data_IF_322525325043
#
_entry.id   IF_322525325043
#
_cell.length_a   1.000
_cell.length_b   1.000
_cell.length_c   1.000
_cell.angle_alpha   90.00
_cell.angle_beta   90.00
_cell.angle_gamma   90.00
#
_symmetry.space_group_name_H-M   'P 1'
#
loop_
_entity.id
_entity.type
_entity.pdbx_description
1 polymer ?
#
# COMPACT_ATOMS: atom_id res chain seq x y z
N UNK A 1 9.57 -5.40 15.21
CA UNK A 1 8.67 -4.51 15.48
C UNK A 1 9.43 -3.15 16.08
N UNK A 2 9.16 -2.16 15.32
CA UNK A 2 9.82 -0.63 16.30
C UNK A 2 9.02 -0.08 16.33
N UNK A 3 8.92 0.66 17.59
CA UNK A 3 7.43 1.66 17.81
C UNK A 3 8.25 2.82 16.59
N UNK A 4 7.40 3.56 16.08
CA UNK A 4 7.47 4.69 15.46
C UNK A 4 6.51 5.52 15.40
N UNK A 5 6.43 6.09 16.85
CA UNK A 5 5.29 7.24 16.80
C UNK A 5 5.94 8.37 15.92
N UNK A 6 5.38 8.59 14.69
CA UNK A 6 5.81 9.36 13.81
C UNK A 6 4.71 11.21 15.33
N UNK A 7 5.59 11.84 15.50
CA UNK A 7 4.97 13.34 15.99
C UNK A 7 4.03 13.46 14.71
N UNK A 8 3.19 13.96 15.06
CA UNK A 8 1.97 15.19 14.02
C UNK A 8 2.73 15.92 13.56
N UNK A 9 3.45 16.71 14.81
CA UNK A 9 4.00 18.12 14.70
C UNK A 9 4.75 18.14 14.32
N UNK A 10 5.83 17.01 13.34
CA UNK A 10 6.73 16.95 12.87
C UNK A 10 6.44 16.94 10.87
N UNK A 11 5.51 16.24 10.93
CA UNK A 11 4.89 16.76 9.92
C UNK A 11 4.12 17.61 9.58
N UNK A 12 3.16 17.97 10.38
CA UNK A 12 2.45 19.19 10.59
C UNK A 12 3.66 20.64 9.86
N UNK A 13 4.70 20.62 10.50
CA UNK A 13 5.94 21.60 10.52
C UNK A 13 6.83 21.51 9.27
N UNK A 14 6.26 20.83 8.16
CA UNK A 14 6.93 20.70 7.12
C UNK A 14 5.76 21.08 6.12
N UNK A 15 4.79 20.80 6.59
CA UNK A 15 3.30 21.70 5.64
C UNK A 15 3.39 23.09 6.06
N UNK A 16 3.81 23.73 5.06
CA UNK A 16 3.56 25.02 4.64
C UNK A 16 1.88 25.02 3.67
N UNK A 17 0.79 25.03 4.58
CA UNK A 17 -0.30 25.52 4.07
C UNK A 17 -1.63 25.55 5.53
N UNK A 18 -2.01 26.28 6.05
CA UNK A 18 -2.62 27.80 5.71
C UNK A 18 -2.06 28.88 6.86
N UNK A 19 -0.89 29.15 7.20
CA UNK A 19 -1.11 30.56 8.06
C UNK A 19 -0.79 31.97 7.26
N UNK A 20 -1.52 33.05 6.70
CA UNK A 20 -0.92 34.15 6.48
C UNK A 20 0.14 34.70 7.14
N UNK A 21 1.07 35.37 6.81
CA UNK A 21 2.23 36.27 7.26
C UNK A 21 2.00 36.68 8.95
N UNK A 22 2.97 35.68 9.47
CA UNK A 22 3.76 36.73 10.82
C UNK A 22 5.00 35.75 10.97
N UNK A 23 6.07 36.09 11.47
CA UNK A 23 7.23 35.83 11.72
C UNK A 23 6.80 35.51 13.74
N UNK A 24 6.52 34.08 14.16
CA UNK A 24 6.84 33.95 15.91
C UNK A 24 7.13 32.36 16.08
N UNK A 25 7.96 32.10 16.46
CA UNK A 25 8.96 30.84 16.79
C UNK A 25 7.63 30.06 17.30
N UNK A 26 7.84 28.83 17.31
CA UNK A 26 7.18 27.46 17.79
C UNK A 26 6.62 27.35 19.03
N UNK A 27 5.78 28.41 19.97
CA UNK A 27 4.45 27.81 20.87
C UNK A 27 3.86 26.65 20.28
N UNK A 28 4.09 25.58 21.66
CA UNK A 28 3.76 24.35 21.66
C UNK A 28 2.26 24.61 21.40
N UNK A 29 1.34 24.36 20.61
CA UNK A 29 0.24 23.56 20.49
C UNK A 29 0.05 21.87 20.30
N UNK A 30 -0.01 21.82 21.21
CA UNK A 30 -0.33 20.23 21.64
C UNK A 30 -1.54 20.06 21.04
N UNK A 31 -1.68 19.70 19.50
CA UNK A 31 -2.85 18.65 18.93
C UNK A 31 -2.41 17.40 19.65
N UNK A 32 -3.19 16.50 20.03
CA UNK A 32 -2.68 15.08 20.53
C UNK A 32 -2.29 14.44 18.97
N UNK A 33 -0.83 13.85 19.65
CA UNK A 33 0.03 12.96 18.99
C UNK A 33 -0.81 11.53 18.41
N UNK A 34 -1.44 11.61 17.19
CA UNK A 34 -1.70 10.75 16.46
C UNK A 34 -0.61 9.40 16.11
N UNK A 35 -1.18 8.40 16.48
CA UNK A 35 -0.33 7.37 15.76
C UNK A 35 -0.99 6.13 15.34
N UNK A 36 0.35 4.99 14.38
CA UNK A 36 -0.37 4.41 13.87
C UNK A 36 0.08 3.22 13.73
N UNK A 37 -0.04 2.07 13.92
CA UNK A 37 0.79 0.50 13.48
C UNK A 37 -0.17 -0.01 12.63
N UNK A 38 1.15 -0.77 11.76
CA UNK A 38 0.73 -1.47 10.84
C UNK A 38 1.77 -3.04 11.29
N UNK A 39 0.67 -4.18 11.41
CA UNK A 39 1.46 -5.15 11.43
C UNK A 39 1.03 -6.98 10.89
N UNK A 40 1.77 -7.29 10.06
CA UNK A 40 1.57 -8.76 9.73
C UNK A 40 1.60 -9.90 10.76
N UNK A 41 0.38 -10.64 11.24
CA UNK A 41 0.64 -11.02 12.73
C UNK A 41 0.83 -12.60 12.51
N UNK A 42 0.89 -13.22 11.24
CA UNK A 42 0.92 -14.21 10.49
C UNK A 42 -0.03 -15.35 11.15
N UNK A 43 -0.86 -15.63 10.35
CA UNK A 43 -1.52 -16.51 10.56
C UNK A 43 -1.65 -17.87 11.17
N UNK A 44 -2.12 -18.36 12.27
CA UNK A 44 -1.49 -20.00 13.06
C UNK A 44 -1.76 -20.61 11.60
N UNK A 45 -3.11 -20.70 10.59
CA UNK A 45 -3.09 -21.63 9.54
C UNK A 45 -1.85 -21.46 8.70
N UNK A 46 -0.87 -20.87 8.71
CA UNK A 46 0.28 -20.02 7.72
C UNK A 46 2.01 -20.54 8.58
N UNK A 47 1.35 -20.42 10.01
CA UNK A 47 2.75 -20.74 10.47
C UNK A 47 2.94 -22.05 10.25
N UNK A 48 4.19 -22.59 9.57
CA UNK A 48 4.45 -23.63 9.94
C UNK A 48 5.48 -23.99 11.02
N UNK A 49 5.22 -25.10 11.66
CA UNK A 49 6.41 -25.47 12.77
C UNK A 49 7.14 -26.65 12.50
N UNK A 50 8.27 -27.50 12.92
CA UNK A 50 9.24 -28.21 12.65
C UNK A 50 8.42 -29.52 11.59
N UNK A 51 8.02 -29.91 10.41
CA UNK A 51 7.55 -30.71 9.59
C UNK A 51 5.89 -30.05 8.80
N UNK A 52 5.61 -30.97 8.39
CA UNK A 52 3.94 -30.38 7.97
C UNK A 52 2.97 -29.52 9.12
N UNK A 53 3.05 -29.75 10.50
CA UNK A 53 1.90 -28.99 10.83
C UNK A 53 1.92 -27.66 10.89
N UNK A 54 0.89 -27.46 11.15
CA UNK A 54 0.85 -25.59 11.30
C UNK A 54 0.62 -25.67 12.73
N UNK A 55 0.37 -24.82 13.00
CA UNK A 55 0.63 -23.77 14.72
C UNK A 55 -0.90 -23.99 14.85
N UNK A 56 -1.56 -24.00 14.12
CA UNK A 56 -3.22 -23.61 14.04
C UNK A 56 -3.98 -24.96 14.66
N UNK A 57 -2.90 -25.96 14.80
CA UNK A 57 -3.21 -27.49 15.17
C UNK A 57 -2.89 -27.76 16.73
N UNK A 58 -2.74 -26.47 17.42
CA UNK A 58 -1.48 -26.51 18.68
C UNK A 58 -2.11 -25.18 19.28
N UNK A 59 -3.57 -25.27 19.94
CA UNK A 59 -3.96 -24.38 20.98
C UNK A 59 -3.40 -23.67 21.69
N UNK A 60 -2.64 -24.07 22.37
CA UNK A 60 -1.68 -23.37 23.58
C UNK A 60 -0.58 -22.44 22.68
N UNK A 61 -0.19 -23.05 21.62
CA UNK A 61 1.51 -22.40 20.91
C UNK A 61 0.47 -21.23 20.41
N UNK A 62 -0.78 -21.31 19.31
CA UNK A 62 -1.03 -19.63 18.75
C UNK A 62 -1.69 -19.09 19.74
N UNK A 63 -2.72 -19.49 20.89
CA UNK A 63 -2.95 -18.61 21.74
C UNK A 63 -2.04 -18.26 22.52
N UNK A 64 -1.12 -18.01 23.20
CA UNK A 64 0.22 -17.38 23.66
C UNK A 64 1.12 -17.17 22.71
N UNK A 65 1.30 -17.03 21.68
CA UNK A 65 1.67 -15.96 20.62
C UNK A 65 0.67 -15.07 20.67
N UNK A 66 -0.09 -15.09 20.40
CA UNK A 66 -1.40 -13.82 20.16
C UNK A 66 -1.71 -12.92 21.29
N UNK A 67 -1.81 -13.73 22.57
CA UNK A 67 -1.62 -13.08 23.80
C UNK A 67 -0.61 -12.05 23.93
N UNK A 68 0.86 -12.42 23.75
CA UNK A 68 2.26 -11.69 23.67
C UNK A 68 1.87 -10.70 22.64
N UNK A 69 1.19 -11.00 21.27
CA UNK A 69 1.13 -10.16 20.27
C UNK A 69 -0.13 -8.81 20.69
N UNK A 70 -1.18 -9.12 21.42
CA UNK A 70 -2.22 -8.30 22.27
C UNK A 70 -1.44 -7.16 23.05
N UNK A 71 -0.66 -8.28 24.21
CA UNK A 71 0.04 -7.12 24.96
C UNK A 71 0.94 -6.45 24.55
N UNK A 72 1.35 -6.72 23.30
CA UNK A 72 2.63 -6.05 22.97
C UNK A 72 1.52 -4.52 22.09
N UNK A 73 0.63 -5.16 21.23
CA UNK A 73 0.05 -3.93 20.83
C UNK A 73 -0.59 -2.83 21.55
N UNK A 74 -1.45 -3.23 22.80
CA UNK A 74 -1.62 -2.31 24.08
C UNK A 74 -0.97 -1.74 24.50
N UNK A 75 0.65 -2.03 24.74
CA UNK A 75 1.53 -1.83 25.03
C UNK A 75 2.22 -0.47 24.73
N UNK A 76 1.85 -0.64 22.81
CA UNK A 76 2.27 0.49 21.86
C UNK A 76 1.23 1.13 21.93
N UNK A 77 -0.16 0.84 22.33
CA UNK A 77 -1.00 2.55 22.52
C UNK A 77 -1.44 3.14 21.35
N UNK A 78 -1.42 2.27 20.30
CA UNK A 78 -1.02 3.49 18.97
C UNK A 78 -3.03 3.70 18.68
N UNK A 79 -3.15 5.08 18.07
CA UNK A 79 -4.69 5.77 18.10
C UNK A 79 -5.06 4.94 16.67
N UNK A 80 -4.33 3.99 15.86
CA UNK A 80 -4.87 3.04 14.94
C UNK A 80 -4.05 1.93 14.78
N UNK A 81 -4.29 0.85 14.36
CA UNK A 81 -3.79 -0.64 14.32
C UNK A 81 -4.59 -1.09 13.47
N UNK A 82 -3.51 -1.53 12.33
CA UNK A 82 -4.12 -2.40 11.21
C UNK A 82 -3.26 -3.64 11.25
N UNK A 83 -3.89 -4.78 10.91
CA UNK A 83 -2.80 -6.23 11.04
C UNK A 83 -3.50 -6.66 9.84
N UNK A 84 -2.61 -7.15 9.56
CA UNK A 84 -2.80 -8.10 8.39
C UNK A 84 -2.19 -9.75 8.17
N UNK A 85 -3.18 -10.40 7.81
CA UNK A 85 -3.42 -12.26 8.21
C UNK A 85 -3.44 -12.65 9.72
N UNK A 86 -4.61 -11.47 9.81
CA UNK A 86 -5.57 -12.53 10.82
C UNK A 86 -6.35 -13.20 11.02
N UNK A 87 -6.21 -14.54 11.58
CA UNK A 87 -7.14 -15.23 11.51
C UNK A 87 -9.05 -15.48 11.62
N UNK A 88 -9.47 -14.47 10.53
CA UNK A 88 -10.52 -14.14 10.56
C UNK A 88 -11.78 -15.48 10.91
N UNK A 89 -11.52 -16.59 10.69
CA UNK A 89 -12.40 -18.19 11.07
C UNK A 89 -12.38 -18.54 12.29
N UNK A 90 -11.21 -18.06 12.84
CA UNK A 90 -10.93 -19.00 14.62
C UNK A 90 -11.72 -17.67 15.18
N UNK A 91 -12.93 -18.18 15.87
CA UNK A 91 -14.05 -17.26 16.69
C UNK A 91 -12.95 -17.29 17.62
N UNK A 92 -12.34 -17.71 18.35
CA UNK A 92 -11.36 -18.12 19.45
C UNK A 92 -10.42 -16.83 19.61
N UNK A 93 -9.72 -16.87 18.23
CA UNK A 93 -8.55 -15.87 18.52
C UNK A 93 -10.20 -14.36 18.20
N UNK A 94 -10.66 -14.39 17.53
CA UNK A 94 -11.34 -13.15 16.78
C UNK A 94 -11.83 -12.52 18.33
N UNK A 95 -12.41 -13.51 19.53
CA UNK A 95 -13.29 -13.13 20.68
C UNK A 95 -12.18 -12.42 21.44
N UNK A 96 -10.86 -13.09 21.21
CA UNK A 96 -9.63 -12.26 22.48
C UNK A 96 -9.40 -11.18 21.99
N UNK A 97 -9.09 -10.97 20.37
CA UNK A 97 -8.41 -9.30 19.92
C UNK A 97 -9.52 -8.54 20.36
N UNK A 98 -11.09 -8.72 19.60
CA UNK A 98 -11.99 -7.69 19.89
C UNK A 98 -12.48 -7.90 21.46
N UNK A 99 -12.48 -8.75 22.23
CA UNK A 99 -12.49 -8.02 24.03
C UNK A 99 -11.68 -7.43 24.55
N UNK A 100 -10.04 -8.00 24.25
CA UNK A 100 -8.83 -7.45 24.69
C UNK A 100 -8.84 -5.97 24.03
N UNK A 101 -8.75 -5.78 23.40
CA UNK A 101 -8.65 -4.20 22.42
C UNK A 101 -10.22 -3.42 22.47
N UNK A 102 -10.90 -3.92 22.78
CA UNK A 102 -12.49 -3.32 23.75
C UNK A 102 -12.46 -2.64 25.08
N UNK A 103 -12.19 -3.81 25.70
CA UNK A 103 -11.76 -3.21 26.88
C UNK A 103 -10.84 -2.23 27.02
N UNK A 104 -9.78 -1.60 26.33
CA UNK A 104 -8.84 -1.03 25.78
C UNK A 104 -9.63 0.70 25.34
N UNK A 105 -10.63 0.61 25.07
CA UNK A 105 -11.23 1.65 24.00
C UNK A 105 -10.92 1.72 22.66
N UNK A 106 -10.93 0.00 22.34
CA UNK A 106 -10.74 0.74 20.73
C UNK A 106 -12.29 -0.11 20.14
N UNK A 107 -12.60 0.52 18.87
CA UNK A 107 -13.43 0.19 17.74
C UNK A 107 -12.67 -0.72 17.04
N UNK A 108 -12.89 -1.97 16.61
CA UNK A 108 -12.22 -3.19 15.45
C UNK A 108 -13.39 -3.58 14.40
N UNK A 109 -12.84 -3.60 13.10
CA UNK A 109 -13.56 -3.82 12.03
C UNK A 109 -11.99 -4.92 11.33
N UNK A 110 -13.30 -6.13 11.03
CA UNK A 110 -12.44 -6.73 10.67
C UNK A 110 -13.14 -7.56 9.04
N UNK A 111 -12.06 -7.88 8.72
CA UNK A 111 -12.37 -8.69 7.22
C UNK A 111 -11.79 -10.02 6.31
N UNK A 112 -12.92 -10.53 6.07
CA UNK A 112 -12.08 -11.72 5.34
C UNK A 112 -11.54 -11.50 4.00
N UNK A 113 -10.41 -12.46 3.49
CA UNK A 113 -10.40 -12.40 1.90
C UNK A 113 -11.31 -13.10 1.19
N UNK A 114 -11.75 -12.61 0.10
CA UNK A 114 -12.94 -13.24 -0.72
C UNK A 114 -12.71 -14.57 -1.36
N UNK A 115 -11.55 -14.90 -1.03
CA UNK A 115 -11.22 -16.30 -1.74
C UNK A 115 -11.30 -17.60 0.15
N UNK A 116 -11.90 -17.12 1.05
CA UNK A 116 -12.13 -18.13 2.23
C UNK A 116 -11.38 -18.82 2.38
N UNK A 117 -10.08 -18.31 2.51
CA UNK A 117 -8.57 -18.83 2.46
C UNK A 117 -8.23 -19.12 4.59
N UNK A 118 -9.31 -18.39 5.22
CA UNK A 118 -9.23 -18.14 6.32
C UNK A 118 -8.34 -17.03 7.21
N UNK A 119 -7.99 -16.57 6.72
CA UNK A 119 -7.23 -15.18 6.88
C UNK A 119 -7.94 -13.82 6.49
N UNK A 120 -7.71 -13.11 7.12
CA UNK A 120 -8.20 -11.37 6.68
C UNK A 120 -7.58 -10.23 7.19
N UNK A 121 -7.84 -9.06 7.03
CA UNK A 121 -7.45 -7.87 7.98
C UNK A 121 -8.35 -7.47 9.02
N UNK A 122 -7.72 -7.12 10.26
CA UNK A 122 -8.11 -6.11 11.32
C UNK A 122 -8.01 -4.77 11.14
N UNK A 123 -8.35 -3.76 11.97
CA UNK A 123 -8.31 -2.37 11.84
C UNK A 123 -9.27 -1.90 13.18
N UNK A 124 -8.25 -1.68 14.04
CA UNK A 124 -8.64 -1.18 15.53
C UNK A 124 -8.25 0.35 15.83
N UNK A 125 -9.52 1.27 15.79
CA UNK A 125 -8.99 2.60 16.47
C UNK A 125 -10.13 3.17 17.45
N UNK A 126 -8.80 3.66 18.27
CA UNK A 126 -8.78 4.23 19.77
C UNK A 126 -9.73 5.30 20.08
N UNK A 127 -10.76 5.21 20.45
CA UNK A 127 -12.29 5.73 20.40
C UNK A 127 -12.19 7.45 21.10
N UNK A 128 -10.99 7.35 22.01
CA UNK A 128 -10.46 8.78 22.49
C UNK A 128 -9.66 9.51 21.37
N UNK A 129 -9.22 9.21 20.39
CA UNK A 129 -8.00 9.91 19.34
C UNK A 129 -8.84 9.90 18.29
N UNK A 130 -10.17 9.40 17.88
CA UNK A 130 -11.32 9.02 16.99
C UNK A 130 -12.43 8.81 16.81
N UNK A 131 -13.21 9.27 16.38
CA UNK A 131 -14.25 9.07 15.39
C UNK A 131 -14.58 8.44 14.78
N UNK A 132 -15.23 7.21 13.94
CA UNK A 132 -15.29 7.05 13.00
C UNK A 132 -16.09 7.03 12.61
N UNK A 133 -16.19 7.90 11.31
CA UNK A 133 -17.58 8.19 10.11
C UNK A 133 -18.38 7.26 9.16
N UNK A 134 -17.00 6.48 9.06
CA UNK A 134 -18.03 5.54 8.14
C UNK A 134 -16.90 4.34 7.49
N UNK A 135 -17.14 2.93 7.01
CA UNK A 135 -16.46 1.52 7.11
C UNK A 135 -16.77 1.49 5.81
N UNK A 136 -15.96 1.26 5.06
CA UNK A 136 -15.80 0.50 3.95
C UNK A 136 -14.96 -0.93 3.38
N UNK A 137 -15.84 -1.79 2.59
CA UNK A 137 -14.98 -3.05 2.62
C UNK A 137 -14.50 -3.26 0.98
N UNK A 138 -13.36 -3.07 0.60
CA UNK A 138 -12.73 -3.09 -0.97
C UNK A 138 -12.15 -4.05 -1.16
N UNK A 139 -13.69 -4.96 -2.13
CA UNK A 139 -13.46 -6.46 -2.51
C UNK A 139 -12.48 -6.41 -3.84
N UNK A 140 -11.39 -6.99 -3.52
CA UNK A 140 -10.92 -7.53 -5.23
C UNK A 140 -10.92 -9.22 -5.73
N UNK A 141 -12.61 -9.08 -6.02
CA UNK A 141 -12.43 -10.63 -6.56
C UNK A 141 -12.24 -11.37 -7.79
N UNK A 142 -12.01 -9.67 -8.51
CA UNK A 142 -11.31 -9.99 -10.04
C UNK A 142 -9.60 -9.89 -9.65
N UNK A 143 -8.86 -9.81 -8.91
CA UNK A 143 -7.65 -9.26 -8.75
C UNK A 143 -7.06 -10.14 -7.44
N UNK A 144 -6.30 -11.38 -7.41
CA UNK A 144 -5.84 -12.20 -6.39
C UNK A 144 -6.18 -12.23 -4.90
N UNK A 145 -7.57 -11.83 -5.37
CA UNK A 145 -8.94 -12.38 -4.03
C UNK A 145 -7.84 -11.80 -2.28
N UNK A 146 -7.72 -10.41 -2.74
CA UNK A 146 -7.15 -9.90 -2.06
C UNK A 146 -8.58 -8.69 -1.58
N UNK A 147 -8.22 -8.11 -0.54
CA UNK A 147 -9.22 -6.78 0.59
C UNK A 147 -8.71 -5.28 0.85
N UNK A 148 -9.14 -4.93 1.13
CA UNK A 148 -8.87 -3.58 1.69
C UNK A 148 -9.73 -2.99 2.58
N UNK A 149 -9.76 -2.54 3.66
CA UNK A 149 -10.26 -1.85 4.68
C UNK A 149 -10.34 -0.58 4.73
N UNK A 150 -11.40 0.26 4.16
CA UNK A 150 -11.35 2.08 3.88
C UNK A 150 -12.01 2.07 5.21
N UNK A 151 -11.59 2.91 6.49
CA UNK A 151 -11.90 3.87 7.55
C UNK A 151 -11.77 5.48 7.18
N UNK A 152 -13.21 5.82 6.92
CA UNK A 152 -12.69 7.43 7.41
C UNK A 152 -13.10 7.79 8.42
N UNK A 153 -12.21 8.50 9.38
CA UNK A 153 -12.33 8.60 10.40
C UNK A 153 -11.78 10.32 11.28
N UNK A 154 -12.85 11.21 12.13
CA UNK A 154 -12.36 12.18 12.58
C UNK A 154 -12.13 11.92 13.92
N UNK A 155 -10.49 13.42 14.20
CA UNK A 155 -9.78 13.60 14.71
C UNK A 155 -10.37 14.17 15.92
N UNK A 156 -10.40 13.29 17.38
CA UNK A 156 -10.77 14.07 18.45
C UNK A 156 -9.87 15.03 19.10
N UNK A 157 -10.68 16.84 18.57
CA UNK A 157 -9.48 17.36 19.49
C UNK A 157 -10.07 17.95 20.82
N UNK A 158 -9.46 17.94 21.67
CA UNK A 158 -9.83 18.07 22.77
C UNK A 158 -9.12 19.13 22.87
N UNK A 159 -9.89 20.46 23.11
CA UNK A 159 -9.10 22.08 23.19
C UNK A 159 -9.56 22.33 24.79
N UNK A 160 -8.46 23.07 25.44
CA UNK A 160 -9.07 23.76 26.89
C UNK A 160 -10.17 24.96 25.93
N UNK A 161 -11.36 25.27 27.15
CA UNK A 161 -12.06 26.01 26.77
C UNK A 161 -12.52 27.21 25.32
N UNK A 162 -11.22 28.00 25.29
CA UNK A 162 -11.03 29.06 24.26
C UNK A 162 -10.44 29.36 23.02
N UNK A 163 -10.66 28.33 22.14
CA UNK A 163 -10.91 28.41 20.99
C UNK A 163 -11.35 27.37 20.08
N UNK A 164 -12.60 28.56 20.30
CA UNK A 164 -13.49 28.00 18.98
C UNK A 164 -13.19 28.38 17.53
N UNK A 165 -12.44 26.97 16.66
CA UNK A 165 -12.26 27.26 15.55
C UNK A 165 -12.38 25.48 15.31
N UNK A 166 -13.72 25.48 14.93
CA UNK A 166 -14.71 23.68 14.68
C UNK A 166 -13.98 23.61 13.36
N UNK A 167 -12.49 23.58 13.46
CA UNK A 167 -12.31 22.52 11.95
C UNK A 167 -12.02 20.92 12.49
N UNK A 168 -12.94 20.21 11.56
CA UNK A 168 -12.89 19.10 11.66
C UNK A 168 -11.52 18.65 11.12
N UNK A 169 -10.48 17.85 11.38
CA UNK A 169 -9.55 16.90 11.15
C UNK A 169 -9.92 15.78 10.24
N UNK A 170 -10.31 15.48 9.27
CA UNK A 170 -10.48 14.06 8.80
C UNK A 170 -9.66 13.56 8.09
N UNK A 171 -9.29 12.48 8.35
CA UNK A 171 -8.72 11.20 7.85
C UNK A 171 -9.34 9.85 7.07
N UNK A 172 -8.47 10.00 5.69
CA UNK A 172 -8.97 8.23 5.37
C UNK A 172 -8.08 7.85 5.71
N UNK A 173 -8.16 5.97 6.07
CA UNK A 173 -7.30 4.93 6.43
C UNK A 173 -7.77 3.87 5.76
N UNK A 174 -6.83 3.57 5.40
CA UNK A 174 -7.03 2.28 4.31
C UNK A 174 -6.06 1.03 4.97
N UNK A 175 -6.23 -0.10 5.26
CA UNK A 175 -5.71 -1.33 5.82
C UNK A 175 -5.87 -2.24 4.35
N UNK A 176 -4.25 -2.98 4.04
CA UNK A 176 -4.52 -3.78 2.80
C UNK A 176 -3.10 -4.99 3.48
N UNK A 177 -3.58 -6.35 2.66
CA UNK A 177 -2.75 -6.83 2.23
C UNK A 177 -2.39 -7.56 1.04
N UNK A 178 -1.55 -6.88 -0.15
CA UNK A 178 -1.17 -7.21 -1.19
C UNK A 178 -0.60 -8.86 -1.45
N UNK A 179 -0.63 -8.99 -2.65
CA UNK A 179 -0.57 -10.32 -2.94
C UNK A 179 0.91 -10.67 -2.72
N UNK A 180 1.34 -11.95 -2.31
CA UNK A 180 1.92 -12.56 -2.29
C UNK A 180 2.82 -12.41 -3.57
N UNK A 181 4.29 -12.22 -3.49
CA UNK A 181 5.11 -13.14 -5.05
C UNK A 181 5.72 -14.18 -5.28
N UNK A 182 4.88 -14.57 -5.70
CA UNK A 182 5.48 -16.15 -5.88
C UNK A 182 5.88 -16.53 -7.02
N UNK A 183 5.98 -15.35 -7.77
CA UNK A 183 6.75 -15.79 -9.14
C UNK A 183 7.11 -13.64 -9.78
N UNK A 184 8.13 -13.64 -10.45
CA UNK A 184 7.62 -12.35 -10.86
C UNK A 184 6.54 -11.34 -11.86
N UNK A 185 5.84 -12.14 -12.51
CA UNK A 185 4.24 -11.55 -12.90
C UNK A 185 3.30 -11.02 -11.93
N UNK A 186 3.78 -11.32 -10.30
CA UNK A 186 2.88 -10.70 -9.29
C UNK A 186 3.46 -9.51 -8.89
N UNK A 187 4.09 -8.79 -9.72
CA UNK A 187 4.48 -7.71 -9.51
C UNK A 187 3.32 -6.61 -10.42
N UNK A 188 2.69 -7.07 -11.20
CA UNK A 188 1.83 -6.47 -11.90
C UNK A 188 0.26 -6.91 -11.27
N UNK A 189 0.32 -8.13 -10.59
CA UNK A 189 -0.46 -7.90 -10.20
C UNK A 189 -1.15 -6.78 -8.49
N UNK A 190 0.14 -6.76 -7.85
CA UNK A 190 -0.11 -5.84 -7.21
C UNK A 190 -0.37 -4.21 -7.21
N UNK A 191 0.74 -4.37 -8.46
CA UNK A 191 -0.05 -2.56 -8.71
C UNK A 191 -1.47 -2.06 -9.36
N UNK A 192 -1.66 -2.98 -9.94
CA UNK A 192 -3.43 -3.22 -10.50
C UNK A 192 -4.05 -3.18 -8.51
N UNK A 193 -3.82 -3.72 -7.82
CA UNK A 193 -4.51 -3.48 -6.54
C UNK A 193 -4.09 -2.31 -6.14
N UNK A 194 -3.26 -1.55 -6.24
CA UNK A 194 -2.58 -0.39 -5.72
C UNK A 194 -3.89 0.78 -6.06
N UNK A 195 -3.93 0.58 -7.67
CA UNK A 195 -4.62 1.28 -8.66
C UNK A 195 -6.18 1.21 -8.15
N UNK A 196 -6.13 0.07 -8.00
CA UNK A 196 -7.83 -0.03 -7.51
C UNK A 196 -7.84 0.48 -6.21
N UNK A 197 -7.16 0.63 -5.58
CA UNK A 197 -7.04 0.85 -4.00
C UNK A 197 -7.23 2.75 -4.36
N UNK A 198 -6.41 3.41 -5.25
CA UNK A 198 -6.83 4.50 -5.18
C UNK A 198 -7.85 4.90 -5.97
N UNK A 199 -8.29 4.08 -6.47
CA UNK A 199 -10.21 4.61 -7.49
C UNK A 199 -10.71 4.68 -6.44
N UNK A 200 -10.81 3.54 -5.47
CA UNK A 200 -11.91 3.47 -4.42
C UNK A 200 -11.60 4.92 -3.64
N UNK A 201 -10.48 5.26 -3.43
CA UNK A 201 -10.58 6.30 -2.37
C UNK A 201 -11.28 7.22 -3.37
N UNK A 202 -11.04 7.82 -4.46
CA UNK A 202 -11.19 9.14 -5.51
C UNK A 202 -12.53 8.87 -5.40
N UNK A 203 -12.94 7.66 -5.85
CA UNK A 203 -14.92 6.97 -5.67
C UNK A 203 -15.59 7.45 -4.58
N UNK A 204 -15.02 7.20 -3.18
CA UNK A 204 -15.18 7.44 -1.96
C UNK A 204 -15.46 9.13 -1.38
N UNK A 205 -13.98 9.68 -2.36
CA UNK A 205 -14.11 10.99 -2.07
C UNK A 205 -15.20 11.96 -2.94
N UNK A 206 -15.41 11.54 -3.99
CA UNK A 206 -16.40 11.52 -4.86
C UNK A 206 -17.74 11.56 -4.52
N UNK A 207 -18.48 10.55 -4.06
CA UNK A 207 -19.47 10.36 -3.19
C UNK A 207 -20.24 11.01 -1.97
N UNK A 208 -19.39 11.06 -1.00
CA UNK A 208 -19.32 11.50 -0.06
C UNK A 208 -19.09 13.54 -0.17
N UNK A 209 -18.83 13.73 -1.23
CA UNK A 209 -18.23 15.35 -1.41
C UNK A 209 -17.26 15.50 -0.43
N UNK A 210 -16.51 14.88 0.01
CA UNK A 210 -15.09 15.24 0.69
C UNK A 210 -14.45 16.38 0.16
N UNK A 211 -13.98 17.61 0.98
CA UNK A 211 -12.59 18.13 0.58
C UNK A 211 -11.79 17.19 0.43
N UNK A 212 -10.55 18.08 0.10
CA UNK A 212 -9.31 16.75 -0.43
C UNK A 212 -9.06 16.62 1.27
N UNK A 213 -8.68 15.29 1.72
CA UNK A 213 -8.69 14.78 2.98
C UNK A 213 -7.20 14.00 2.78
N UNK A 214 -6.64 14.10 4.26
CA UNK A 214 -5.37 13.23 4.62
C UNK A 214 -5.53 11.83 4.21
N UNK A 215 -4.54 10.89 3.36
CA UNK A 215 -4.95 9.51 3.68
C UNK A 215 -3.94 8.67 4.11
N UNK A 216 -4.02 7.68 4.95
CA UNK A 216 -2.87 6.64 5.60
C UNK A 216 -3.23 5.40 4.96
N UNK A 217 -1.92 4.94 4.10
CA UNK A 217 -2.28 3.51 3.89
C UNK A 217 -0.92 2.66 4.50
N UNK A 218 -1.87 1.80 5.00
CA UNK A 218 -1.17 0.62 5.92
C UNK A 218 -0.96 -0.87 5.75
N UNK A 219 -0.40 -1.50 5.39
CA UNK A 219 -0.10 -2.95 5.24
C UNK A 219 0.66 -3.56 5.02
N UNK A 220 1.23 -5.04 4.39
CA UNK A 220 1.53 -5.43 3.81
C UNK A 220 1.85 -5.60 2.79
N UNK A 221 2.72 -4.44 2.18
CA UNK A 221 3.09 -4.62 0.18
C UNK A 221 3.43 -5.44 -0.46
N UNK A 222 4.18 -6.42 0.66
CA UNK A 222 4.35 -7.85 -0.59
C UNK A 222 5.78 -6.97 -1.49
N UNK A 223 6.05 -5.99 -1.84
CA UNK A 223 7.55 -5.48 -2.20
C UNK A 223 7.80 -4.37 -1.60
N UNK A 224 9.33 -4.52 -2.32
CA UNK A 224 10.14 -3.00 -1.45
C UNK A 224 10.42 -2.45 -1.38
N UNK A 225 11.12 -1.28 -0.85
CA UNK A 225 11.32 0.14 -1.35
C UNK A 225 11.95 0.54 -2.73
N UNK A 226 12.55 -0.54 -3.31
CA UNK A 226 13.17 -0.28 -5.17
C UNK A 226 11.89 -0.74 -5.88
N UNK A 227 10.96 -1.46 -5.40
CA UNK A 227 9.70 -2.21 -6.22
C UNK A 227 8.93 -0.92 -7.13
N UNK A 228 8.46 -1.08 -8.55
CA UNK A 228 7.21 -0.14 -8.91
C UNK A 228 6.19 0.15 -7.89
N UNK A 229 5.85 -0.76 -7.38
CA UNK A 229 4.70 0.08 -6.13
C UNK A 229 4.92 0.89 -5.29
N UNK A 230 5.77 1.05 -5.10
CA UNK A 230 6.60 1.79 -4.37
C UNK A 230 6.68 3.22 -4.63
N UNK A 231 7.28 3.30 -6.11
CA UNK A 231 7.45 4.46 -6.22
C UNK A 231 6.03 5.20 -7.47
N UNK A 232 5.53 4.05 -7.82
CA UNK A 232 3.90 4.22 -7.90
C UNK A 232 2.90 5.15 -6.99
N UNK A 233 3.36 4.80 -5.67
CA UNK A 233 2.46 5.17 -4.63
C UNK A 233 3.24 6.69 -4.17
N UNK A 234 4.88 6.68 -4.62
CA UNK A 234 5.32 7.90 -4.50
C UNK A 234 5.21 8.85 -5.97
N UNK A 235 5.29 8.41 -6.88
CA UNK A 235 4.39 9.29 -8.03
C UNK A 235 2.81 10.25 -7.85
N UNK A 236 2.00 9.85 -6.97
CA UNK A 236 0.69 10.12 -6.38
C UNK A 236 1.15 11.00 -5.26
N UNK A 237 2.05 11.34 -4.58
CA UNK A 237 2.36 12.26 -3.47
C UNK A 237 2.98 11.27 -2.12
N UNK A 238 2.25 10.17 -1.96
CA UNK A 238 2.79 9.97 -0.86
C UNK A 238 3.92 9.45 -0.14
N UNK A 239 4.16 9.81 1.07
CA UNK A 239 5.28 9.64 1.16
C UNK A 239 5.31 8.93 2.67
N UNK A 240 6.46 7.64 2.42
CA UNK A 240 6.89 6.57 3.74
C UNK A 240 6.92 7.08 4.93
N UNK A 241 6.24 6.98 6.19
CA UNK A 241 6.68 7.27 7.45
C UNK A 241 8.28 6.77 7.65
N UNK A 242 8.78 5.56 7.36
CA UNK A 242 10.03 4.96 7.43
C UNK A 242 10.48 5.75 6.72
N UNK A 243 10.79 6.01 5.64
CA UNK A 243 11.70 7.30 4.64
C UNK A 243 11.32 8.43 5.39
N UNK A 244 10.52 9.41 6.44
CA UNK A 244 10.82 10.36 6.49
C UNK A 244 11.15 10.16 8.10
N UNK A 245 11.33 8.99 8.68
CA UNK A 245 11.96 8.47 10.01
C UNK A 245 13.77 8.22 9.92
N UNK A 246 14.09 8.07 8.45
CA UNK A 246 15.29 7.54 8.39
C UNK A 246 15.65 8.39 6.41
N UNK A 247 15.75 9.66 7.12
CA UNK A 247 16.57 10.39 5.68
C UNK A 247 17.58 10.19 5.15
N UNK A 248 18.32 9.61 5.53
CA UNK A 248 20.48 9.15 5.23
C UNK A 248 20.20 7.42 4.88
N UNK A 249 19.28 6.63 4.85
CA UNK A 249 19.03 5.44 4.16
C UNK A 249 18.95 5.11 2.71
N UNK A 250 19.05 5.88 2.15
CA UNK A 250 20.04 6.37 0.59
C UNK A 250 20.78 5.16 -0.34
N UNK A 251 22.04 5.36 1.02
CA UNK A 251 22.73 4.24 0.51
C UNK A 251 22.76 2.58 0.63
N UNK A 252 23.77 2.45 -0.58
CA UNK A 252 23.12 0.54 -0.68
C UNK A 252 23.45 -0.51 0.48
N UNK A 253 23.93 0.00 0.94
CA UNK A 253 24.48 -1.05 2.01
C UNK A 253 23.78 -1.26 3.51
N UNK A 254 23.08 0.12 3.60
CA UNK A 254 21.41 -0.12 4.74
C UNK A 254 20.15 -0.54 4.49
N UNK A 255 20.11 -0.69 3.44
CA UNK A 255 18.95 -1.71 2.22
C UNK A 255 18.55 -3.04 3.39
N UNK A 256 19.65 -3.56 3.93
CA UNK A 256 19.95 -5.13 4.62
C UNK A 256 18.81 -4.76 6.24
N UNK A 257 18.86 -3.56 6.69
CA UNK A 257 18.62 -3.80 7.92
C UNK A 257 16.81 -3.50 7.69
N UNK A 258 16.20 -2.77 6.76
CA UNK A 258 14.88 -2.97 7.06
C UNK A 258 14.02 -3.99 7.25
N UNK A 259 13.78 -4.79 8.25
CA UNK A 259 13.37 -6.17 8.46
C UNK A 259 11.71 -5.80 8.99
N UNK A 260 10.82 -5.99 8.48
CA UNK A 260 9.26 -6.04 9.12
C UNK A 260 9.18 -7.42 9.58
N UNK A 261 9.44 -8.95 8.66
CA UNK A 261 9.05 -10.04 9.29
C UNK A 261 9.89 -10.99 8.44
N UNK A 262 9.52 -12.27 8.53
CA UNK A 262 10.14 -13.17 7.89
C UNK A 262 8.95 -13.82 7.29
N UNK A 263 9.29 -13.81 5.88
CA UNK A 263 8.40 -14.76 4.88
C UNK A 263 8.33 -16.33 5.01
N UNK A 264 7.09 -16.60 4.62
CA UNK A 264 6.91 -18.78 4.60
C UNK A 264 7.99 -18.82 3.99
N UNK A 265 9.22 -18.71 3.11
CA UNK A 265 10.28 -19.09 2.71
C UNK A 265 11.78 -18.94 3.50
N UNK A 266 10.85 -18.73 5.32
CA UNK A 266 12.37 -17.80 6.08
C UNK A 266 13.29 -16.35 5.86
N UNK A 267 12.89 -16.26 4.40
CA UNK A 267 13.56 -14.76 3.84
C UNK A 267 13.23 -13.68 5.15
N UNK A 268 14.15 -12.87 5.31
CA UNK A 268 14.17 -11.79 5.59
C UNK A 268 13.43 -10.50 4.94
N UNK A 269 12.40 -10.26 4.95
CA UNK A 269 11.85 -9.11 4.03
C UNK A 269 11.57 -7.78 5.05
N UNK A 270 11.41 -6.29 4.50
CA UNK A 270 11.30 -5.39 4.56
C UNK A 270 9.79 -4.60 3.61
N UNK A 271 8.87 -4.86 4.10
CA UNK A 271 7.70 -5.18 3.35
C UNK A 271 6.58 -4.20 3.58
N UNK A 272 6.41 -4.56 4.81
CA UNK A 272 5.26 -3.30 5.63
C UNK A 272 5.51 -2.14 5.77
N UNK A 273 4.35 -0.60 4.75
CA UNK A 273 5.03 0.32 5.08
C UNK A 273 3.44 0.91 5.82
N UNK A 274 3.96 1.98 5.96
CA UNK A 274 2.62 2.87 6.49
C UNK A 274 3.22 4.30 5.48
N UNK A 275 2.41 4.56 4.50
CA UNK A 275 2.12 5.73 3.69
C UNK A 275 1.30 6.72 3.93
N UNK A 276 1.66 7.94 4.04
CA UNK A 276 1.45 9.25 3.83
C UNK A 276 0.99 10.14 2.58
N UNK A 277 -0.19 10.36 2.79
CA UNK A 277 -0.60 11.79 1.45
C UNK A 277 -1.67 12.67 2.41
N UNK A 278 -0.90 14.02 2.17
CA UNK A 278 -1.14 15.34 2.35
C UNK A 278 -1.94 15.60 0.83
N UNK A 279 -3.32 15.56 0.76
CA UNK A 279 -3.94 16.67 -0.06
C UNK A 279 -3.11 17.72 -0.36
N UNK A 280 -2.60 17.65 -1.91
CA UNK A 280 -2.27 18.90 -2.75
C UNK A 280 -3.09 19.58 -3.46
N UNK A 281 -2.56 20.54 -3.83
CA UNK A 281 -3.20 21.48 -5.19
C UNK A 281 -3.31 20.63 -6.86
N UNK A 282 -2.26 19.88 -6.44
CA UNK A 282 -2.28 19.05 -7.64
C UNK A 282 -1.83 17.73 -7.96
N UNK A 283 -2.67 16.61 -8.21
CA UNK A 283 -2.33 15.40 -8.21
C UNK A 283 -1.79 14.69 -9.49
N UNK A 284 -1.31 14.48 -9.78
CA UNK A 284 -0.66 13.49 -11.28
C UNK A 284 -2.54 12.68 -10.95
N UNK A 285 -2.37 12.58 -13.13
CA UNK A 285 -3.73 11.77 -12.91
C UNK A 285 -3.22 9.68 -12.37
N UNK A 286 -3.80 9.22 -11.82
CA UNK A 286 -3.40 7.98 -10.98
C UNK A 286 -3.84 6.86 -12.18
N UNK A 287 -4.00 7.03 -13.32
CA UNK A 287 -4.18 5.90 -14.34
C UNK A 287 -2.22 6.18 -15.76
N UNK A 288 -1.72 7.28 -15.75
CA UNK A 288 -0.26 7.57 -16.08
C UNK A 288 0.55 6.93 -15.38
N UNK A 289 0.14 7.71 -14.01
CA UNK A 289 1.40 6.93 -13.09
C UNK A 289 1.15 5.66 -12.77
N UNK A 290 0.43 4.54 -13.26
CA UNK A 290 0.33 3.48 -13.39
C UNK A 290 0.40 2.77 -14.24
N UNK A 291 0.43 3.34 -15.33
CA UNK A 291 1.11 2.76 -16.79
C UNK A 291 2.93 3.11 -16.78
N UNK A 292 2.99 4.51 -16.32
CA UNK A 292 4.79 4.77 -15.64
C UNK A 292 5.28 3.29 -14.55
N UNK A 293 4.58 2.80 -14.30
CA UNK A 293 4.66 1.89 -13.38
C UNK A 293 4.79 0.49 -13.51
N UNK A 294 3.91 0.16 -14.43
CA UNK A 294 3.77 -0.97 -14.84
C UNK A 294 4.71 -1.34 -16.29
N UNK A 295 6.02 -0.11 -17.27
CA UNK A 295 6.51 0.00 -17.80
C UNK A 295 7.82 -0.26 -16.85
N UNK A 296 7.62 0.49 -15.75
CA UNK A 296 9.00 0.41 -14.79
C UNK A 296 9.01 -1.28 -14.70
N UNK A 297 8.16 -2.07 -14.56
CA UNK A 297 7.98 -3.59 -14.09
C UNK A 297 8.37 -4.59 -15.46
N UNK A 298 8.12 -4.06 -16.49
CA UNK A 298 8.60 -4.45 -17.78
C UNK A 298 9.99 -4.40 -18.14
N UNK A 299 10.31 -3.45 -17.89
CA UNK A 299 11.73 -3.10 -17.71
C UNK A 299 12.44 -3.84 -17.00
N UNK A 300 12.42 -3.88 -15.47
CA UNK A 300 12.73 -4.76 -14.86
C UNK A 300 12.59 -6.87 -14.90
N UNK A 301 12.06 -6.49 -15.58
CA UNK A 301 11.58 -8.14 -16.39
C UNK A 301 12.78 -8.43 -17.31
N UNK A 302 12.76 -7.40 -17.94
CA UNK A 302 13.56 -7.50 -19.22
C UNK A 302 15.12 -7.64 -19.31
N UNK A 303 15.45 -6.60 -18.05
CA UNK A 303 16.74 -6.49 -17.57
C UNK A 303 17.39 -7.84 -16.96
N UNK A 304 16.22 -8.87 -15.92
CA UNK A 304 16.58 -10.00 -15.21
C UNK A 304 16.87 -11.10 -16.45
N UNK A 305 15.71 -11.33 -17.79
CA UNK A 305 15.90 -12.41 -18.74
C UNK A 305 17.43 -12.11 -19.22
N UNK A 306 17.27 -11.09 -19.78
CA UNK A 306 18.93 -10.26 -20.41
C UNK A 306 19.88 -10.94 -19.68
N UNK A 307 20.19 -10.99 -18.20
CA UNK A 307 21.15 -11.81 -17.04
C UNK A 307 21.35 -13.17 -17.32
N UNK A 308 20.05 -13.69 -17.92
CA UNK A 308 20.33 -15.16 -18.30
C UNK A 308 20.27 -15.55 -19.35
N UNK A 309 21.31 -14.61 -20.63
CA UNK A 309 21.31 -15.31 -21.86
C UNK A 309 20.52 -15.30 -22.92
N UNK A 310 19.33 -14.80 -22.75
CA UNK A 310 18.47 -14.19 -23.20
C UNK A 310 18.26 -12.79 -23.78
N UNK A 311 18.32 -12.35 -24.54
CA UNK A 311 18.69 -11.03 -25.03
C UNK A 311 17.61 -9.97 -24.69
N UNK A 312 18.20 -8.45 -24.21
CA UNK A 312 17.21 -7.50 -23.72
C UNK A 312 16.48 -7.20 -24.60
N UNK A 313 14.95 -7.15 -24.15
CA UNK A 313 13.88 -6.48 -25.39
C UNK A 313 13.85 -7.56 -26.80
N UNK A 314 13.45 -8.74 -26.63
CA UNK A 314 12.47 -9.68 -27.79
C UNK A 314 11.63 -9.04 -28.27
N UNK A 315 11.27 -7.80 -27.72
CA UNK A 315 10.47 -6.89 -28.36
C UNK A 315 10.45 -6.31 -29.55
N UNK A 316 11.77 -6.22 -30.09
CA UNK A 316 12.70 -5.79 -31.24
C UNK A 316 13.49 -6.82 -31.31
N UNK A 317 13.88 -7.77 -31.33
CA UNK A 317 14.75 -8.76 -31.67
C UNK A 317 14.25 -9.38 -33.00
N UNK A 318 12.97 -9.55 -33.61
CA UNK A 318 12.58 -9.41 -35.25
C UNK A 318 12.94 -8.35 -35.97
N UNK A 319 13.59 -8.69 -37.61
CA UNK A 319 14.24 -7.48 -38.36
C UNK A 319 13.32 -6.22 -38.22
N UNK A 320 12.50 -6.10 -37.76
CA UNK A 320 10.85 -4.96 -37.83
C UNK A 320 11.95 -3.97 -37.02
N UNK A 321 11.63 -2.12 -37.45
CA UNK A 321 12.16 -1.54 -36.74
C UNK A 321 11.08 -0.90 -35.65
N UNK A 322 9.59 -1.67 -35.63
CA UNK A 322 8.69 -1.46 -35.23
C UNK A 322 7.98 -2.79 -34.33
N UNK A 323 7.02 -2.36 -33.61
CA UNK A 323 6.32 -3.50 -32.76
C UNK A 323 5.01 -3.62 -33.11
N UNK A 324 3.88 -4.78 -33.63
CA UNK A 324 2.82 -4.49 -33.67
C UNK A 324 1.85 -5.03 -32.23
N UNK A 325 0.40 -4.58 -32.07
CA UNK A 325 -0.32 -4.82 -31.40
C UNK A 325 -0.01 -6.37 -30.90
N UNK A 326 -0.33 -7.22 -31.65
CA UNK A 326 -0.45 -8.24 -31.73
C UNK A 326 1.05 -9.35 -31.09
N UNK A 327 2.02 -8.35 -31.59
CA UNK A 327 3.26 -8.81 -30.97
C UNK A 327 3.53 -8.43 -30.26
N UNK A 328 3.22 -7.11 -29.14
CA UNK A 328 2.95 -6.87 -28.05
C UNK A 328 2.16 -7.26 -26.84
N UNK A 329 1.13 -7.50 -27.41
CA UNK A 329 0.14 -8.69 -26.33
C UNK A 329 0.45 -10.01 -26.74
N UNK A 330 1.33 -10.85 -27.30
CA UNK A 330 2.08 -12.05 -27.26
C UNK A 330 3.42 -11.63 -26.38
N UNK A 331 4.30 -11.38 -26.78
CA UNK A 331 5.44 -10.26 -26.01
C UNK A 331 4.63 -10.63 -24.69
N UNK A 332 3.70 -9.99 -24.17
CA UNK A 332 3.18 -10.10 -22.76
C UNK A 332 2.49 -10.99 -21.93
N UNK A 333 2.32 -12.51 -23.05
CA UNK A 333 1.82 -13.65 -22.44
C UNK A 333 3.01 -14.63 -22.33
N UNK A 334 4.18 -14.39 -23.02
CA UNK A 334 5.34 -14.85 -22.86
C UNK A 334 6.00 -14.30 -21.58
N UNK A 335 5.93 -13.62 -21.36
CA UNK A 335 6.33 -13.39 -19.87
C UNK A 335 5.49 -13.40 -18.71
N UNK A 336 4.16 -13.90 -19.34
CA UNK A 336 3.19 -14.65 -18.26
C UNK A 336 2.70 -13.38 -17.47
N UNK A 337 2.31 -12.51 -18.41
CA UNK A 337 1.31 -11.10 -17.99
C UNK A 337 0.08 -11.24 -18.31
N UNK A 338 -0.33 -11.88 -19.92
CA UNK A 338 -1.82 -11.88 -20.08
C UNK A 338 -1.82 -13.78 -19.94
N UNK A 339 -3.38 -13.71 -20.27
CA UNK A 339 -3.68 -15.08 -20.88
C UNK A 339 -4.20 -16.35 -19.49
N UNK A 340 -3.75 -15.81 -17.96
CA UNK A 340 -4.30 -15.92 -16.55
C UNK A 340 -5.58 -15.37 -16.28
N UNK A 341 -6.34 -16.21 -16.17
CA UNK A 341 -7.93 -15.42 -16.03
C UNK A 341 -7.68 -14.42 -14.35
N UNK A 342 -7.03 -14.90 -13.50
CA UNK A 342 -6.95 -14.49 -12.21
C UNK A 342 -6.36 -13.24 -11.73
N UNK A 343 -5.09 -13.82 -12.48
CA UNK A 343 -3.70 -13.04 -12.02
C UNK A 343 -2.90 -12.18 -13.20
N UNK A 344 -3.59 -12.27 -14.28
CA UNK A 344 -2.91 -11.57 -15.39
C UNK A 344 -3.54 -9.79 -15.75
N UNK A 345 -2.96 -9.04 -16.42
CA UNK A 345 -3.51 -8.03 -17.36
C UNK A 345 -4.71 -8.61 -18.18
N UNK A 346 -5.72 -7.37 -17.77
CA UNK A 346 -6.65 -8.17 -18.85
C UNK A 346 -6.80 -7.65 -20.13
N UNK A 347 -7.25 -7.63 -21.07
CA UNK A 347 -7.28 -7.62 -22.59
C UNK A 347 -7.48 -6.11 -22.42
N UNK A 348 -8.34 -5.51 -22.12
CA UNK A 348 -8.44 -3.79 -21.31
C UNK A 348 -7.23 -2.83 -21.01
N UNK A 349 -6.71 -3.59 -19.91
CA UNK A 349 -5.45 -3.13 -19.64
C UNK A 349 -4.23 -2.95 -20.48
N UNK A 350 -4.10 -4.26 -21.56
CA UNK A 350 -3.15 -4.32 -22.37
C UNK A 350 -3.10 -3.31 -23.30
N UNK A 351 -4.69 -3.15 -23.59
CA UNK A 351 -5.13 -1.92 -24.71
C UNK A 351 -4.55 -1.03 -24.47
N UNK A 352 -4.83 -0.45 -22.96
CA UNK A 352 -4.73 0.83 -22.35
C UNK A 352 -3.40 1.21 -22.28
N UNK A 353 -2.27 -0.31 -21.76
CA UNK A 353 -0.68 0.31 -21.98
C UNK A 353 -0.15 0.36 -23.74
N UNK A 354 -1.11 0.03 -24.53
CA UNK A 354 -0.50 -0.17 -25.72
C UNK A 354 -0.91 1.12 -26.38
N UNK A 355 -2.19 1.99 -25.92
CA UNK A 355 -2.49 2.73 -26.51
C UNK A 355 -1.65 4.30 -25.81
N UNK A 356 -0.97 3.92 -24.79
CA UNK A 356 -0.09 4.94 -24.11
C UNK A 356 1.10 5.07 -24.75
N UNK A 357 1.92 3.57 -25.02
CA UNK A 357 3.02 3.72 -25.67
C UNK A 357 2.94 4.39 -26.66
N UNK A 358 2.00 3.66 -27.68
CA UNK A 358 1.87 4.22 -29.25
C UNK A 358 1.66 5.97 -29.33
N UNK A 359 2.64 6.97 -28.85
CA UNK A 359 2.11 8.04 -28.61
C UNK A 359 1.85 8.61 -29.86
N UNK A 360 2.27 8.29 -31.11
CA UNK A 360 1.48 9.06 -32.21
C UNK A 360 0.19 8.32 -33.31
N UNK A 361 -0.16 7.44 -32.11
CA UNK A 361 -1.26 6.34 -33.24
C UNK A 361 -1.29 6.01 -33.84
N UNK A 362 -0.10 5.63 -34.54
CA UNK A 362 0.14 4.90 -35.84
C UNK A 362 0.02 3.36 -36.38
N UNK A 363 -0.37 2.78 -34.91
CA UNK A 363 -0.87 1.56 -34.84
C UNK A 363 0.49 0.71 -34.87
N UNK A 364 1.63 1.00 -34.37
CA UNK A 364 3.08 0.18 -34.29
C UNK A 364 3.47 0.97 -32.73
N UNK A 365 4.41 0.14 -32.31
CA UNK A 365 5.48 0.69 -31.18
C UNK A 365 6.44 0.74 -31.46
N UNK A 366 7.01 2.02 -32.28
CA UNK A 366 8.73 1.81 -32.49
C UNK A 366 9.55 2.44 -31.16
N UNK A 367 10.78 2.25 -31.47
CA UNK A 367 11.97 3.00 -30.61
C UNK A 367 11.75 4.13 -29.90
N UNK A 368 11.04 5.61 -30.99
CA UNK A 368 10.93 6.37 -30.22
C UNK A 368 9.78 6.42 -29.22
N UNK A 369 8.62 5.67 -29.70
CA UNK A 369 7.44 5.60 -28.64
C UNK A 369 7.59 4.83 -27.53
N UNK A 370 8.51 3.75 -27.54
CA UNK A 370 9.11 3.18 -26.27
C UNK A 370 10.08 3.86 -25.55
N UNK A 371 11.03 4.96 -26.35
CA UNK A 371 11.60 5.82 -25.42
C UNK A 371 10.61 6.94 -24.69
N UNK A 372 10.05 7.58 -25.03
CA UNK A 372 9.01 8.69 -25.04
C UNK A 372 8.11 7.92 -23.90
N UNK A 373 7.28 6.61 -24.34
CA UNK A 373 6.47 6.16 -23.34
C UNK A 373 7.31 5.56 -22.17
N UNK A 374 8.58 5.47 -22.11
CA UNK A 374 9.37 5.20 -20.59
C UNK A 374 10.19 6.23 -20.01
N UNK A 375 10.17 7.87 -20.67
CA UNK A 375 10.47 8.73 -20.26
C UNK A 375 9.55 9.40 -19.22
N UNK A 376 9.89 9.75 -18.08
CA UNK A 376 9.14 10.05 -16.87
C UNK A 376 8.58 11.59 -17.82
N UNK A 377 7.32 11.91 -17.86
CA UNK A 377 6.94 13.03 -18.02
C UNK A 377 8.32 14.40 -17.48
N UNK A 378 9.01 15.36 -18.03
CA UNK A 378 9.62 16.41 -17.74
C UNK A 378 8.39 17.05 -17.68
N UNK A 379 7.84 17.45 -16.33
CA UNK A 379 7.29 18.65 -16.20
C UNK A 379 7.80 19.63 -16.28
N UNK A 380 7.45 20.87 -17.05
CA UNK A 380 8.23 22.12 -17.10
C UNK A 380 7.24 22.82 -16.01
N UNK A 381 7.11 23.37 -14.70
CA UNK A 381 6.26 24.04 -13.80
C UNK A 381 5.92 25.38 -15.21
N UNK A 382 4.87 25.44 -15.34
CA UNK A 382 4.37 27.05 -15.87
C UNK A 382 4.52 27.61 -15.15
N UNK A 383 5.10 28.75 -15.85
CA UNK A 383 5.29 30.25 -15.87
C UNK A 383 3.92 30.78 -14.71
#
# INVERSE_FOLDING_TARGET
MIKRTLLWSQWVNQCKIFCDEEQQAPSSNSFGCVSCTTFNILAPIYKRLNGQNCESEFRELWLSRNESILDRLLTLSSSIICLQEFWVHNEELVTMYEKRLGDAGYVTYKLARTNNRGDGLLTAVHQNHFHVLNYQECLFNDIGDRVAQLLHVELLVHFSENQLTNTRKEVLVMNTHLIFPHDSSYCFVRLKQVYKMLKYIDSYCHENELPPVPVILCGDWNGSKKGNVYKFLQSQGFVSSYDIAHPYTNDAEDLSKWISHHNHRGNVCGVDFIFLHNPSNYQRPVQESFMEAVLGNINDLSHKLSTKGVGPLHFFETDSSHITYSQFSHALAELGLSGHPQHSLGTEDIKDIWEHIDTDGDGVIDLLDFVKGMEPMQFRPGK
#
